data_IF_932460126192
#
_entry.id   IF_932460126192
#
_cell.length_a   1.000
_cell.length_b   1.000
_cell.length_c   1.000
_cell.angle_alpha   90.00
_cell.angle_beta   90.00
_cell.angle_gamma   90.00
#
_symmetry.space_group_name_H-M   'P 1'
#
loop_
_entity.id
_entity.type
_entity.pdbx_description
1 polymer ?
#
# COMPACT_ATOMS: atom_id res chain seq x y z
N UNK A 1 18.24 -11.94 -0.35
CA UNK A 1 16.67 -11.75 -0.20
C UNK A 1 16.95 -13.03 0.50
N UNK A 2 16.29 -13.02 2.17
CA UNK A 2 16.47 -14.79 2.72
C UNK A 2 14.72 -14.87 2.72
N UNK A 3 14.71 -16.33 1.61
CA UNK A 3 13.27 -16.74 1.88
C UNK A 3 13.13 -18.03 3.22
N UNK A 4 12.19 -17.61 3.97
CA UNK A 4 11.50 -18.26 4.90
C UNK A 4 10.47 -19.05 4.44
N UNK A 5 9.91 -19.75 3.89
CA UNK A 5 9.20 -20.74 3.55
C UNK A 5 7.95 -19.85 2.91
N UNK A 6 7.62 -19.32 3.79
CA UNK A 6 5.95 -18.44 3.86
C UNK A 6 6.00 -16.93 3.65
N UNK A 7 7.13 -16.64 3.89
CA UNK A 7 7.94 -14.85 3.92
C UNK A 7 8.85 -14.57 3.00
N UNK A 8 8.62 -12.85 2.64
CA UNK A 8 10.07 -12.07 1.93
C UNK A 8 9.65 -11.20 3.30
N UNK A 9 11.18 -11.06 3.01
CA UNK A 9 11.96 -9.49 3.81
C UNK A 9 12.47 -8.72 3.11
N UNK A 10 12.30 -7.43 3.13
CA UNK A 10 12.99 -6.34 2.23
C UNK A 10 14.33 -6.11 3.18
N UNK A 11 15.28 -5.60 3.09
CA UNK A 11 16.10 -4.89 4.11
C UNK A 11 16.55 -3.50 3.28
N UNK A 12 16.12 -2.32 3.98
CA UNK A 12 16.21 -0.93 3.47
C UNK A 12 17.07 -0.55 3.55
N UNK A 13 18.64 -0.97 3.15
CA UNK A 13 20.14 0.00 3.33
C UNK A 13 20.23 0.80 2.81
N UNK A 14 19.93 1.64 1.95
CA UNK A 14 19.80 2.69 1.29
C UNK A 14 19.12 3.99 1.99
N UNK A 15 20.06 5.23 2.72
CA UNK A 15 19.39 6.50 3.55
C UNK A 15 18.64 6.82 2.68
N UNK A 16 17.20 6.43 3.59
CA UNK A 16 16.15 7.20 2.58
C UNK A 16 16.07 8.38 3.90
N UNK A 17 14.54 8.90 3.42
CA UNK A 17 14.08 10.71 4.23
C UNK A 17 14.21 9.58 5.38
N UNK A 18 13.69 8.50 6.09
CA UNK A 18 13.23 8.28 7.29
C UNK A 18 14.59 7.34 7.74
N UNK A 19 15.54 7.15 7.49
CA UNK A 19 16.75 6.69 7.97
C UNK A 19 17.53 7.63 9.09
N UNK A 20 18.55 7.45 9.53
CA UNK A 20 18.59 8.09 10.82
C UNK A 20 19.88 7.57 11.73
N UNK A 21 21.06 8.07 12.12
CA UNK A 21 21.84 7.71 12.78
C UNK A 21 21.84 6.58 13.73
N UNK A 22 22.08 5.16 14.11
CA UNK A 22 21.57 4.65 15.20
C UNK A 22 20.38 4.01 15.00
N UNK A 23 19.12 4.10 13.97
CA UNK A 23 18.38 3.44 13.88
C UNK A 23 18.74 2.12 13.11
N UNK A 24 18.35 0.92 13.42
CA UNK A 24 17.96 -0.48 12.97
C UNK A 24 17.35 0.21 11.32
N UNK A 25 17.91 -0.52 9.87
CA UNK A 25 17.63 -0.35 8.89
C UNK A 25 16.14 -0.47 8.69
N UNK A 26 15.07 -0.29 8.16
CA UNK A 26 13.92 -0.74 7.80
C UNK A 26 13.52 -1.72 7.22
N UNK A 27 12.79 -2.73 7.97
CA UNK A 27 12.78 -4.06 7.38
C UNK A 27 10.97 -4.18 7.15
N UNK A 28 10.74 -4.82 5.74
CA UNK A 28 9.27 -4.99 5.39
C UNK A 28 9.40 -6.64 5.38
N UNK A 29 8.17 -7.04 5.90
CA UNK A 29 8.04 -8.61 5.79
C UNK A 29 6.84 -8.56 4.87
N UNK A 30 6.74 -9.19 4.07
CA UNK A 30 5.78 -9.91 3.86
C UNK A 30 5.47 -11.61 3.56
N UNK A 31 4.62 -11.49 4.27
CA UNK A 31 4.13 -12.52 4.88
C UNK A 31 3.07 -13.42 3.85
N UNK A 32 2.94 -14.62 3.39
CA UNK A 32 1.57 -15.09 2.71
C UNK A 32 0.48 -15.30 3.63
N UNK A 33 -0.91 -14.82 2.44
CA UNK A 33 -2.11 -14.67 3.22
C UNK A 33 -2.94 -15.56 2.69
N UNK A 34 -3.27 -16.68 3.62
CA UNK A 34 -4.24 -17.33 2.93
C UNK A 34 -5.54 -17.78 3.23
N UNK A 35 -6.02 -16.31 3.88
CA UNK A 35 -7.46 -16.55 3.99
C UNK A 35 -7.92 -15.79 2.53
N UNK A 36 -7.46 -15.34 1.40
CA UNK A 36 -8.08 -14.76 0.27
C UNK A 36 -6.42 -14.59 -0.74
N UNK A 37 -6.26 -15.69 -1.81
CA UNK A 37 -5.25 -16.16 -2.30
C UNK A 37 -4.65 -14.76 -3.26
N UNK A 38 -6.11 -14.03 -3.70
CA UNK A 38 -6.34 -12.84 -5.00
C UNK A 38 -5.74 -11.62 -3.95
N UNK A 39 -5.80 -11.54 -3.13
CA UNK A 39 -5.13 -10.52 -2.12
C UNK A 39 -3.66 -10.50 -1.39
N UNK A 40 -3.66 -12.05 -1.70
CA UNK A 40 -1.58 -12.13 -1.54
C UNK A 40 -1.06 -11.62 -1.82
N UNK A 41 -0.48 -10.43 -1.12
CA UNK A 41 0.85 -10.01 -2.11
C UNK A 41 2.15 -10.81 -2.02
N UNK A 42 2.39 -11.69 -1.11
CA UNK A 42 3.61 -12.51 -1.18
C UNK A 42 3.45 -13.10 -2.02
N UNK A 43 2.49 -13.99 -2.89
CA UNK A 43 1.92 -14.77 -4.21
C UNK A 43 2.21 -14.11 -5.08
N UNK A 44 1.50 -12.40 -5.53
CA UNK A 44 1.51 -11.58 -6.35
C UNK A 44 3.40 -11.45 -6.51
N UNK A 45 4.10 -11.33 -5.85
CA UNK A 45 5.59 -11.07 -5.90
C UNK A 45 5.81 -11.93 -5.65
N UNK A 46 6.08 -13.02 -5.89
CA UNK A 46 6.93 -14.15 -6.60
C UNK A 46 6.57 -14.41 -7.92
N UNK A 47 5.43 -14.35 -8.10
CA UNK A 47 4.55 -14.42 -9.79
C UNK A 47 5.19 -13.39 -10.37
N UNK A 48 5.45 -12.17 -10.05
CA UNK A 48 6.28 -10.79 -10.55
C UNK A 48 7.75 -11.09 -10.50
N UNK A 49 8.54 -11.61 -9.72
CA UNK A 49 9.64 -11.71 -9.73
C UNK A 49 10.05 -12.69 -10.96
N UNK A 50 9.53 -13.62 -11.08
CA UNK A 50 9.45 -15.32 -11.69
C UNK A 50 9.52 -14.52 -13.53
N UNK A 51 7.99 -13.63 -13.69
CA UNK A 51 8.49 -12.92 -14.75
C UNK A 51 9.24 -11.81 -14.84
N UNK A 52 9.89 -10.86 -14.13
CA UNK A 52 10.40 -9.94 -14.44
C UNK A 52 12.00 -10.83 -14.11
N UNK A 53 12.45 -11.70 -14.16
CA UNK A 53 13.78 -12.43 -14.31
C UNK A 53 14.10 -12.51 -15.64
N UNK A 54 13.03 -12.58 -16.89
CA UNK A 54 13.55 -12.75 -18.05
C UNK A 54 14.18 -11.43 -18.76
N UNK A 55 13.14 -10.46 -18.08
CA UNK A 55 13.50 -8.74 -17.96
C UNK A 55 14.71 -8.28 -17.89
N UNK A 56 15.26 -8.58 -16.62
CA UNK A 56 16.00 -7.88 -15.44
C UNK A 56 17.17 -7.60 -16.07
N UNK A 57 17.75 -8.11 -16.83
CA UNK A 57 19.23 -8.23 -17.37
C UNK A 57 20.11 -7.91 -16.21
N UNK A 58 20.48 -6.56 -16.38
CA UNK A 58 21.53 -6.46 -14.97
C UNK A 58 20.96 -5.11 -14.00
N UNK A 59 19.58 -5.46 -14.28
CA UNK A 59 18.75 -4.72 -12.97
C UNK A 59 18.51 -5.24 -11.92
N UNK A 60 19.21 -4.33 -10.32
CA UNK A 60 19.06 -4.91 -9.32
C UNK A 60 17.91 -4.38 -8.58
N UNK A 61 17.49 -3.10 -9.13
CA UNK A 61 16.07 -2.51 -8.52
C UNK A 61 14.89 -3.57 -8.19
N UNK A 62 13.69 -3.62 -7.72
CA UNK A 62 12.73 -5.01 -7.26
C UNK A 62 11.89 -4.73 -8.71
N UNK A 63 11.30 -3.19 -9.25
CA UNK A 63 10.42 -2.66 -10.09
C UNK A 63 11.42 -2.76 -11.51
N UNK A 64 10.92 -3.32 -12.57
CA UNK A 64 11.65 -3.79 -13.88
C UNK A 64 10.22 -2.75 -14.86
N UNK A 65 11.47 -2.15 -15.72
CA UNK A 65 10.24 -1.46 -16.63
C UNK A 65 10.13 -2.63 -17.75
N UNK A 66 9.01 -2.97 -18.52
CA UNK A 66 8.59 -3.29 -19.87
C UNK A 66 8.92 -2.94 -20.62
N UNK A 67 9.06 -1.74 -21.25
CA UNK A 67 9.38 -0.91 -22.00
C UNK A 67 11.17 -1.08 -21.82
N UNK A 68 11.29 -1.24 -23.41
CA UNK A 68 13.51 -1.56 -23.63
C UNK A 68 13.93 0.02 -24.06
N UNK A 69 14.79 0.54 -23.20
CA UNK A 69 15.63 -0.61 -22.61
C UNK A 69 14.86 -1.00 -21.32
N UNK A 70 14.69 -2.19 -21.07
CA UNK A 70 14.82 -2.34 -19.72
C UNK A 70 15.29 -2.21 -18.61
N UNK A 71 14.67 -1.44 -17.76
CA UNK A 71 15.54 -0.38 -16.71
C UNK A 71 14.87 -0.71 -15.41
N UNK A 72 15.30 0.29 -14.31
CA UNK A 72 14.64 0.61 -13.36
C UNK A 72 13.71 1.38 -12.98
N UNK A 73 12.36 1.22 -12.81
CA UNK A 73 10.79 1.88 -13.37
C UNK A 73 11.60 3.15 -12.03
N UNK A 74 10.92 4.42 -12.42
CA UNK A 74 11.28 5.58 -12.12
C UNK A 74 9.65 5.99 -10.90
N UNK A 75 10.32 7.04 -9.74
CA UNK A 75 9.05 6.99 -9.00
C UNK A 75 7.63 7.82 -9.73
N UNK A 76 8.01 8.72 -10.77
CA UNK A 76 7.06 8.72 -11.47
C UNK A 76 6.18 7.78 -12.26
N UNK A 77 7.06 7.03 -12.71
CA UNK A 77 6.12 5.70 -13.42
C UNK A 77 5.48 4.78 -12.40
N UNK A 78 6.52 4.95 -10.97
CA UNK A 78 5.54 3.86 -10.06
C UNK A 78 4.25 4.35 -9.57
N UNK A 79 4.23 5.89 -10.02
CA UNK A 79 3.36 6.71 -9.03
C UNK A 79 2.14 7.12 -10.11
N UNK A 80 2.41 6.90 -11.34
CA UNK A 80 1.48 6.41 -12.43
C UNK A 80 0.80 5.16 -12.66
N UNK A 81 1.61 4.16 -12.07
CA UNK A 81 0.74 2.54 -12.65
C UNK A 81 -0.20 2.66 -11.69
N UNK A 82 0.06 3.34 -9.70
CA UNK A 82 -0.71 3.32 -8.54
C UNK A 82 -1.91 4.36 -9.34
N UNK A 83 -2.36 5.53 -9.65
CA UNK A 83 -2.91 6.01 -10.18
C UNK A 83 -4.21 5.14 -11.33
N UNK A 84 -3.31 4.59 -11.99
CA UNK A 84 -4.08 3.64 -12.98
C UNK A 84 -4.78 2.62 -12.56
N UNK A 85 -4.08 1.88 -11.75
CA UNK A 85 -5.03 0.97 -10.67
C UNK A 85 -6.34 1.33 -9.84
N UNK A 86 -5.84 2.58 -9.32
CA UNK A 86 -7.06 3.44 -8.70
C UNK A 86 -7.95 3.58 -9.41
N UNK A 87 -7.72 4.67 -10.65
CA UNK A 87 -8.68 4.95 -11.42
C UNK A 87 -9.16 3.15 -12.30
N UNK A 88 -9.14 2.45 -12.78
CA UNK A 88 -9.47 1.18 -12.51
C UNK A 88 -10.86 0.12 -11.39
N UNK A 89 -9.87 0.54 -10.31
CA UNK A 89 -11.20 0.22 -9.10
C UNK A 89 -12.15 1.39 -9.07
N UNK A 90 -12.26 2.48 -9.90
CA UNK A 90 -13.27 3.14 -9.92
C UNK A 90 -13.05 4.84 -8.85
N UNK A 91 -11.88 4.55 -8.47
CA UNK A 91 -11.42 5.79 -7.43
C UNK A 91 -11.02 6.95 -8.58
N UNK A 92 -11.79 8.16 -7.82
CA UNK A 92 -11.43 9.53 -8.63
C UNK A 92 -10.13 10.33 -8.70
N UNK A 93 -9.10 9.95 -9.73
CA UNK A 93 -7.73 10.50 -9.34
C UNK A 93 -7.49 11.95 -9.59
N UNK A 94 -8.59 12.56 -9.81
CA UNK A 94 -8.71 13.94 -9.77
C UNK A 94 -8.96 14.73 -8.39
N UNK A 95 -9.23 13.69 -7.50
CA UNK A 95 -9.46 14.02 -6.13
C UNK A 95 -8.21 13.50 -5.38
N UNK A 96 -8.17 12.07 -5.11
CA UNK A 96 -6.90 11.41 -5.08
C UNK A 96 -5.86 10.59 -5.45
N UNK A 97 -4.89 11.08 -5.03
CA UNK A 97 -3.61 11.12 -5.93
C UNK A 97 -2.92 9.03 -5.03
N UNK A 98 -1.46 9.17 -5.92
CA UNK A 98 -0.75 8.04 -5.32
C UNK A 98 -0.78 7.87 -4.08
N UNK A 99 -0.48 8.94 -3.50
CA UNK A 99 -0.12 9.16 -1.96
C UNK A 99 -1.06 9.01 -0.88
N UNK A 100 -2.43 9.28 -1.60
CA UNK A 100 -3.60 8.93 -0.94
C UNK A 100 -3.54 7.46 -0.60
N UNK A 101 -3.31 6.44 -0.91
CA UNK A 101 -3.52 5.11 -0.66
C UNK A 101 -2.59 4.80 0.78
N UNK A 102 -1.57 5.43 0.91
CA UNK A 102 -0.93 5.34 1.94
C UNK A 102 -1.61 6.19 3.44
N UNK A 103 -2.30 7.13 3.07
CA UNK A 103 -3.37 7.64 4.34
C UNK A 103 -4.80 6.43 4.53
N UNK A 104 -5.31 6.44 3.03
CA UNK A 104 -6.46 5.33 3.48
C UNK A 104 -5.98 3.79 3.90
N UNK A 105 -4.79 3.36 3.86
CA UNK A 105 -4.43 2.08 4.48
C UNK A 105 -4.16 2.55 5.59
N UNK A 106 -3.41 3.31 6.31
CA UNK A 106 -3.18 3.82 7.91
C UNK A 106 -4.70 3.87 8.71
N UNK A 107 -5.46 5.17 7.80
CA UNK A 107 -6.40 5.48 8.54
C UNK A 107 -7.48 3.97 8.85
N UNK A 108 -7.40 3.28 7.62
CA UNK A 108 -8.23 1.52 7.83
C UNK A 108 -7.85 1.44 9.14
N UNK A 109 -6.40 0.89 9.10
CA UNK A 109 -5.70 -0.07 10.35
C UNK A 109 -6.07 0.65 11.67
N UNK A 110 -6.42 1.75 11.62
CA UNK A 110 -6.21 2.42 12.70
C UNK A 110 -8.11 2.31 13.30
N UNK A 111 -8.93 2.75 12.16
CA UNK A 111 -10.78 1.91 12.27
C UNK A 111 -10.45 0.76 12.95
N UNK A 112 -9.76 -0.79 12.29
CA UNK A 112 -9.79 -1.84 12.70
C UNK A 112 -9.07 -2.49 14.22
N UNK A 113 -8.86 -0.60 14.94
CA UNK A 113 -8.23 -1.17 15.96
C UNK A 113 -6.71 -1.19 16.16
N UNK A 114 -6.06 -1.41 14.99
CA UNK A 114 -4.75 -1.71 15.11
C UNK A 114 -3.87 -0.49 16.08
N UNK A 115 -2.98 -0.88 16.97
CA UNK A 115 -2.44 0.32 18.44
C UNK A 115 -1.68 1.45 17.11
N UNK A 116 -1.95 2.94 17.34
CA UNK A 116 -1.05 3.87 16.45
C UNK A 116 0.19 3.66 16.54
N UNK A 117 0.23 3.66 18.44
CA UNK A 117 2.33 2.59 17.55
C UNK A 117 3.05 1.85 17.03
N UNK A 118 2.03 0.93 16.92
CA UNK A 118 2.08 -0.39 15.31
C UNK A 118 2.01 0.26 13.89
N UNK A 119 1.10 0.72 13.97
CA UNK A 119 1.05 1.81 12.88
C UNK A 119 2.18 3.06 12.31
N UNK A 120 2.66 3.35 13.73
CA UNK A 120 3.68 4.35 12.92
C UNK A 120 5.25 3.99 12.91
N UNK A 121 4.93 2.39 13.42
CA UNK A 121 6.03 1.59 13.32
C UNK A 121 6.52 0.82 11.61
N UNK A 122 4.76 0.56 11.57
CA UNK A 122 4.76 0.14 9.95
C UNK A 122 5.26 0.65 9.22
N UNK A 123 5.07 2.16 8.62
CA UNK A 123 4.64 3.01 8.30
C UNK A 123 5.93 3.63 8.07
N UNK A 124 6.91 3.73 9.65
CA UNK A 124 8.52 4.62 9.31
C UNK A 124 8.00 5.86 9.61
N UNK A 125 7.02 6.11 10.26
CA UNK A 125 6.68 7.64 11.05
C UNK A 125 7.44 7.85 11.94
N UNK A 126 7.80 9.19 11.98
CA UNK A 126 8.55 9.47 13.87
C UNK A 126 7.46 9.86 14.79
N UNK A 127 6.25 10.18 14.64
CA UNK A 127 5.23 10.64 15.38
C UNK A 127 3.68 11.07 15.18
N UNK A 128 3.04 10.24 16.31
CA UNK A 128 1.81 10.07 16.19
C UNK A 128 0.62 11.54 15.73
N UNK A 129 1.68 12.61 16.03
CA UNK A 129 0.90 13.88 15.55
C UNK A 129 1.23 14.02 13.96
N UNK A 130 1.89 13.40 13.24
CA UNK A 130 2.19 13.91 12.40
C UNK A 130 0.96 12.91 11.45
N UNK A 131 0.80 11.92 11.93
CA UNK A 131 -0.20 10.76 11.66
C UNK A 131 -1.88 11.55 11.85
N UNK A 132 -1.87 12.14 13.09
CA UNK A 132 -3.13 12.71 13.11
C UNK A 132 -3.65 13.70 12.38
N UNK A 133 -2.45 14.52 12.28
CA UNK A 133 -2.66 16.23 11.68
C UNK A 133 -3.18 15.75 9.90
N UNK A 134 -2.18 15.01 9.31
CA UNK A 134 -1.99 14.49 7.87
C UNK A 134 -2.56 13.47 7.13
N UNK A 135 -2.80 12.53 8.10
CA UNK A 135 -2.70 11.02 7.39
C UNK A 135 -4.13 10.42 7.73
N UNK A 136 -4.56 10.90 8.91
CA UNK A 136 -5.56 10.18 9.73
C UNK A 136 -6.83 11.57 9.14
N UNK A 137 -7.69 9.87 7.96
CA UNK A 137 -8.40 10.81 7.43
C UNK A 137 -9.66 9.93 7.77
N UNK A 138 -11.37 10.88 7.70
CA UNK A 138 -12.40 10.42 8.04
C UNK A 138 -12.37 9.61 6.83
N UNK A 139 -13.22 8.21 6.96
CA UNK A 139 -13.14 7.34 6.06
C UNK A 139 -14.97 7.16 5.90
N UNK A 140 -15.47 8.26 5.27
CA UNK A 140 -16.54 8.13 4.66
C UNK A 140 -17.47 7.20 4.57
N UNK A 141 -17.98 6.46 5.41
CA UNK A 141 -19.06 5.34 5.50
C UNK A 141 -20.26 6.23 4.51
N UNK A 142 -20.50 5.72 3.25
CA UNK A 142 -21.38 5.95 2.48
C UNK A 142 -23.01 6.32 3.02
N UNK A 143 -23.03 7.46 3.13
CA UNK A 143 -24.42 7.71 3.55
C UNK A 143 -25.78 7.81 3.09
N UNK A 144 -25.76 6.51 2.22
CA UNK A 144 -26.92 6.23 2.00
C UNK A 144 -28.52 6.64 2.96
N UNK A 145 -28.37 7.91 3.07
CA UNK A 145 -29.44 8.44 3.49
C UNK A 145 -30.41 8.46 2.64
N UNK A 146 -30.67 8.79 1.37
CA UNK A 146 -31.58 8.74 0.10
C UNK A 146 -32.49 7.16 0.92
N UNK A 147 -31.44 5.95 0.54
CA UNK A 147 -31.97 4.83 0.49
C UNK A 147 -32.88 4.44 2.17
N UNK A 148 -32.18 5.03 2.90
CA UNK A 148 -32.70 4.47 4.08
C UNK A 148 -34.09 5.49 4.76
N UNK A 149 -33.91 6.74 4.45
CA UNK A 149 -34.93 7.51 4.00
C UNK A 149 -36.29 7.07 3.54
N UNK A 150 -36.30 6.19 2.06
CA UNK A 150 -37.26 5.75 1.25
C UNK A 150 -38.02 4.27 1.44
N UNK A 151 -36.86 3.60 2.58
CA UNK A 151 -37.24 2.43 2.89
C UNK A 151 -37.91 2.62 4.60
N UNK A 152 -37.77 3.61 5.22
CA UNK A 152 -38.22 3.88 6.57
C UNK A 152 -40.12 4.19 6.36
N UNK A 153 -40.28 4.66 5.17
CA UNK A 153 -41.71 4.67 4.86
C UNK A 153 -43.03 3.76 4.96
N UNK A 154 -42.16 2.36 4.28
CA UNK A 154 -42.94 1.73 4.19
C UNK A 154 -43.63 0.53 5.24
N UNK A 155 -43.58 1.10 6.48
CA UNK A 155 -44.15 0.08 7.70
C UNK A 155 -45.20 0.46 8.32
N UNK A 156 -46.43 1.05 7.61
CA UNK A 156 -47.18 1.73 8.74
C UNK A 156 -48.60 1.30 8.22
N UNK A 157 -49.22 -0.29 8.06
CA UNK A 157 -50.35 -0.40 7.86
C UNK A 157 -51.09 -1.02 9.23
#
# INVERSE_FOLDING_TARGET
>A
MHTEHRSVTFIISSHVKQSRPGRKPLKVVLSEYEPEASLCVHKTLLRYLDMASTLSGQCTKLFVSFVKPHGPVSKDTSARSIKTVMAASGINVKKFSAHSTRAASTSAALASKVPVNDIIRAVGWKSAKTFAAYYNKPIEKDKFIFAGGVLAGCNSS
#
